data_IF_541109166306
#
_entry.id   IF_541109166306
#
_cell.length_a   1.000
_cell.length_b   1.000
_cell.length_c   1.000
_cell.angle_alpha   90.00
_cell.angle_beta   90.00
_cell.angle_gamma   90.00
#
_symmetry.space_group_name_H-M   'P 1'
#
loop_
_entity.id
_entity.type
_entity.pdbx_description
1 polymer ?
#
# COMPACT_ATOMS: atom_id res chain seq x y z
N UNK A 1 7.08 5.45 3.82
CA UNK A 1 5.75 5.18 4.99
C UNK A 1 6.48 4.13 5.83
N UNK A 2 6.76 4.21 7.01
CA UNK A 2 6.90 3.06 7.73
C UNK A 2 5.53 2.16 8.11
N UNK A 3 5.72 0.61 8.18
CA UNK A 3 4.63 0.35 8.83
C UNK A 3 4.49 0.46 10.76
N UNK A 4 3.49 0.77 10.91
CA UNK A 4 3.16 0.73 12.27
C UNK A 4 3.34 -0.58 13.37
N UNK A 5 3.33 -1.40 12.83
CA UNK A 5 3.98 -2.67 13.40
C UNK A 5 5.26 -3.39 14.13
N UNK A 6 5.85 -3.13 12.24
CA UNK A 6 7.33 -3.64 12.49
C UNK A 6 8.03 -2.54 12.12
N UNK A 7 7.90 -1.35 11.96
CA UNK A 7 8.90 0.20 11.71
C UNK A 7 9.23 0.06 9.94
N UNK A 8 8.95 -1.01 9.64
CA UNK A 8 9.89 -1.43 8.06
C UNK A 8 9.67 -0.33 7.47
N UNK A 9 10.16 0.53 6.41
CA UNK A 9 9.92 1.42 5.13
C UNK A 9 9.12 0.16 4.33
N UNK A 10 8.15 0.41 3.74
CA UNK A 10 7.97 -0.68 2.52
C UNK A 10 7.59 0.61 1.45
N UNK A 11 7.37 0.07 -0.10
CA UNK A 11 6.95 0.52 -1.03
C UNK A 11 5.39 0.36 -1.40
N UNK A 12 4.83 -0.75 -0.87
CA UNK A 12 3.42 -1.45 -0.50
C UNK A 12 2.37 -1.01 1.11
N UNK A 13 1.75 -0.81 1.30
CA UNK A 13 1.31 -1.08 2.80
C UNK A 13 -0.40 -1.05 2.72
N UNK A 14 -0.76 -1.45 3.56
CA UNK A 14 -2.25 -1.59 3.49
C UNK A 14 -2.42 -0.51 4.77
N UNK A 15 -3.50 0.21 4.35
CA UNK A 15 -4.64 1.28 5.37
C UNK A 15 -5.76 0.84 5.84
N UNK A 16 -5.45 0.36 7.39
CA UNK A 16 -6.79 -0.08 7.63
C UNK A 16 -6.46 0.89 9.21
N UNK A 17 -7.82 0.55 9.56
CA UNK A 17 -8.37 0.50 11.13
C UNK A 17 -8.28 -0.41 11.98
N UNK A 18 -7.50 -0.12 13.28
CA UNK A 18 -7.58 -1.78 14.36
C UNK A 18 -8.10 -1.43 15.49
N UNK A 19 -7.71 -0.17 15.44
CA UNK A 19 -8.06 0.39 16.62
C UNK A 19 -9.80 0.69 17.09
N UNK A 20 -10.21 1.11 18.49
CA UNK A 20 -11.54 1.80 18.47
C UNK A 20 -10.65 4.01 18.54
N UNK A 21 -9.68 3.85 18.48
CA UNK A 21 -9.09 5.16 18.39
C UNK A 21 -9.46 5.67 16.43
N UNK A 22 -10.37 4.98 15.47
CA UNK A 22 -10.73 4.83 14.69
C UNK A 22 -9.26 5.84 13.67
N UNK A 23 -8.17 5.58 14.03
CA UNK A 23 -6.84 6.00 13.44
C UNK A 23 -6.44 5.51 12.15
N UNK A 24 -6.12 5.83 11.05
CA UNK A 24 -5.66 5.15 9.81
C UNK A 24 -3.99 4.93 9.98
N UNK A 25 -3.65 3.57 10.39
CA UNK A 25 -2.74 2.87 10.44
C UNK A 25 -2.41 2.15 8.93
N UNK A 26 -0.70 2.30 8.95
CA UNK A 26 -0.17 1.45 7.59
C UNK A 26 0.47 0.41 8.12
N UNK A 27 0.12 -0.77 7.26
CA UNK A 27 0.04 -1.98 7.81
C UNK A 27 0.97 -2.61 6.87
N UNK A 28 2.17 -3.61 7.09
CA UNK A 28 3.00 -4.64 5.35
C UNK A 28 1.68 -5.37 5.43
N UNK A 29 1.44 -5.66 3.88
CA UNK A 29 0.58 -6.54 3.14
C UNK A 29 1.67 -8.17 3.69
N UNK A 30 0.87 -8.76 4.16
CA UNK A 30 1.43 -10.27 4.54
C UNK A 30 1.17 -10.42 6.02
N UNK A 31 2.37 -10.86 7.01
CA UNK A 31 2.40 -11.15 8.05
C UNK A 31 1.30 -9.77 8.81
N UNK A 32 1.98 -8.40 9.04
CA UNK A 32 1.48 -7.66 10.06
C UNK A 32 -0.36 -7.66 9.58
N UNK A 33 -0.48 -7.19 8.58
CA UNK A 33 -1.74 -7.41 8.12
C UNK A 33 -2.61 -8.59 8.43
N UNK A 34 -2.24 -9.79 8.47
CA UNK A 34 -2.28 -11.11 8.68
C UNK A 34 -2.98 -11.41 10.22
N UNK A 35 -1.91 -10.47 10.91
CA UNK A 35 -2.24 -10.30 12.29
C UNK A 35 -3.54 -9.28 12.63
N UNK A 36 -3.86 -8.75 11.99
CA UNK A 36 -4.57 -7.43 12.58
C UNK A 36 -5.94 -7.47 11.68
N UNK A 37 -6.25 -8.48 10.84
CA UNK A 37 -7.33 -8.72 9.87
C UNK A 37 -7.69 -10.44 9.96
N UNK A 38 -6.87 -10.88 10.49
CA UNK A 38 -7.04 -12.41 10.00
C UNK A 38 -6.42 -12.92 8.89
N UNK A 39 -6.45 -12.04 7.90
CA UNK A 39 -5.92 -12.25 6.62
C UNK A 39 -7.33 -12.17 5.26
N UNK A 40 -8.04 -11.70 6.19
CA UNK A 40 -9.70 -12.03 5.56
C UNK A 40 -10.03 -10.01 5.04
N UNK A 41 -10.07 -9.30 3.86
CA UNK A 41 -10.46 -8.35 3.77
C UNK A 41 -11.63 -7.77 4.33
N UNK A 42 -11.60 -6.80 5.36
CA UNK A 42 -12.85 -6.13 6.10
C UNK A 42 -13.06 -7.79 7.49
N UNK A 43 -12.63 -7.89 7.46
CA UNK A 43 -12.56 -9.14 8.81
C UNK A 43 -13.87 -9.75 8.41
N UNK A 44 -14.29 -10.42 7.29
CA UNK A 44 -15.54 -10.65 6.79
C UNK A 44 -15.71 -12.09 7.55
N UNK A 45 -16.34 -12.38 8.41
CA UNK A 45 -16.86 -13.39 9.40
C UNK A 45 -16.06 -13.79 10.37
N UNK A 46 -15.39 -12.69 10.32
CA UNK A 46 -14.49 -12.37 11.63
C UNK A 46 -14.81 -11.00 12.89
N UNK A 47 -16.23 -10.66 12.27
CA UNK A 47 -16.54 -9.10 13.33
C UNK A 47 -16.54 -9.30 14.27
N UNK A 48 -16.52 -10.28 14.94
CA UNK A 48 -16.55 -10.68 16.51
C UNK A 48 -15.05 -10.59 17.31
N UNK A 49 -14.14 -10.73 16.44
CA UNK A 49 -13.04 -10.84 17.05
C UNK A 49 -12.17 -9.87 16.42
N UNK A 50 -12.38 -9.19 15.46
CA UNK A 50 -11.74 -7.56 14.83
C UNK A 50 -13.30 -6.03 14.56
N UNK A 51 -14.03 -6.37 15.71
CA UNK A 51 -15.18 -5.45 15.41
C UNK A 51 -15.03 -4.02 15.37
N UNK A 52 -13.56 -3.15 15.10
CA UNK A 52 -12.66 -2.07 14.62
C UNK A 52 -12.74 -2.36 13.49
N UNK A 53 -12.74 -2.81 12.94
CA UNK A 53 -10.71 -3.36 11.70
C UNK A 53 -11.93 -2.87 10.53
N UNK A 54 -11.33 -1.70 9.81
CA UNK A 54 -11.73 -1.39 8.28
C UNK A 54 -10.78 -1.26 7.43
N UNK A 55 -11.27 -1.66 6.37
CA UNK A 55 -10.03 -1.72 5.26
C UNK A 55 -10.41 -0.41 4.46
N UNK A 56 -8.89 0.43 4.50
CA UNK A 56 -9.26 1.56 4.10
C UNK A 56 -8.54 1.48 2.28
N UNK A 57 -8.29 0.06 2.02
CA UNK A 57 -7.78 0.47 0.28
C UNK A 57 -5.77 -0.16 0.64
N UNK A 58 -5.48 0.15 -0.85
CA UNK A 58 -3.25 0.30 -0.24
C UNK A 58 -2.94 0.86 -0.88
N UNK A 59 -2.34 1.43 0.09
CA UNK A 59 -1.34 2.72 -0.18
C UNK A 59 -0.07 2.26 -0.83
N UNK A 60 0.60 2.71 -1.57
CA UNK A 60 1.30 2.36 -2.33
C UNK A 60 2.33 4.19 -2.67
N UNK A 61 3.90 3.24 -2.73
CA UNK A 61 4.41 4.73 -2.49
C UNK A 61 4.76 5.59 -4.09
N UNK A 62 4.20 6.73 -4.68
CA UNK A 62 4.27 6.67 -5.53
C UNK A 62 5.29 7.41 -5.87
N UNK A 63 6.34 7.70 -5.70
CA UNK A 63 7.47 7.69 -5.82
C UNK A 63 8.90 6.45 -5.90
N UNK A 64 8.42 5.50 -5.88
CA UNK A 64 8.61 3.99 -5.85
C UNK A 64 9.05 3.77 -7.75
N UNK A 65 9.63 3.71 -7.92
CA UNK A 65 9.98 3.44 -9.82
C UNK A 65 10.47 1.76 -10.02
N UNK A 66 9.31 1.12 -10.36
CA UNK A 66 8.78 -0.44 -10.25
C UNK A 66 7.35 -0.73 -10.51
N UNK A 67 7.18 -2.10 -10.46
CA UNK A 67 5.64 -2.58 -10.84
C UNK A 67 4.54 -2.10 -9.97
N UNK A 68 4.80 -1.80 -8.83
CA UNK A 68 4.32 -0.92 -7.57
C UNK A 68 3.48 0.35 -7.83
N UNK A 69 4.32 1.18 -8.60
CA UNK A 69 3.65 2.54 -8.81
C UNK A 69 2.79 2.46 -10.24
N UNK A 70 1.75 3.24 -10.45
CA UNK A 70 1.39 3.49 -11.70
C UNK A 70 1.94 4.56 -12.18
N UNK A 71 3.30 4.95 -12.15
CA UNK A 71 3.81 5.68 -12.68
C UNK A 71 4.37 5.46 -14.42
N UNK A 72 4.40 5.76 -15.72
CA UNK A 72 5.34 5.41 -16.43
C UNK A 72 6.51 5.12 -16.10
N UNK A 73 6.95 4.09 -16.29
CA UNK A 73 8.72 3.69 -15.91
C UNK A 73 9.84 4.49 -16.19
N UNK A 74 10.52 5.51 -15.46
CA UNK A 74 11.61 6.23 -16.17
C UNK A 74 12.32 6.01 -17.34
N UNK A 75 12.51 4.64 -17.71
CA UNK A 75 13.20 4.35 -19.01
C UNK A 75 12.01 4.68 -20.13
N UNK A 76 10.87 4.47 -19.76
CA UNK A 76 10.07 4.55 -21.51
C UNK A 76 9.77 6.01 -21.39
N UNK A 77 9.76 7.17 -20.26
CA UNK A 77 9.66 8.32 -20.14
C UNK A 77 11.12 9.19 -21.30
N UNK A 78 12.35 8.35 -21.09
CA UNK A 78 13.25 8.46 -21.74
C UNK A 78 13.49 8.42 -22.98
N UNK A 79 13.14 7.26 -23.28
CA UNK A 79 13.00 6.85 -24.77
C UNK A 79 12.56 7.63 -25.54
N UNK A 80 10.93 8.23 -25.12
CA UNK A 80 9.84 8.75 -25.49
C UNK A 80 10.19 10.32 -25.82
N UNK A 81 11.28 10.74 -24.86
CA UNK A 81 12.12 12.06 -25.04
C UNK A 81 12.91 11.92 -26.35
N UNK A 82 13.54 10.96 -26.56
CA UNK A 82 14.73 11.16 -27.54
C UNK A 82 14.12 10.66 -28.68
N UNK A 83 12.95 10.21 -28.70
CA UNK A 83 12.00 9.70 -29.92
C UNK A 83 11.54 11.36 -30.22
N UNK A 84 11.42 11.68 -29.86
CA UNK A 84 10.18 12.90 -29.90
C UNK A 84 11.45 14.33 -30.34
N UNK A 85 12.57 14.49 -29.55
CA UNK A 85 13.85 15.56 -30.32
C UNK A 85 14.40 15.17 -31.32
N UNK A 86 14.42 13.80 -31.54
CA UNK A 86 14.71 13.20 -33.21
C UNK A 86 13.63 13.75 -34.45
N UNK A 87 12.28 13.76 -34.21
CA UNK A 87 11.71 14.12 -35.14
C UNK A 87 11.44 16.16 -35.05
N UNK A 88 11.72 16.87 -34.70
CA UNK A 88 11.49 18.11 -34.21
C UNK A 88 13.29 18.40 -34.80
#
# INVERSE_FOLDING_TARGET
KPCTICGTPRGLLVRCIIDESQKWNMVCPGSCWRSVSGGVEDAKGLEGQYPHYRYGGMWKNKHADGPVSAKKPGKVKRRQKEERAQRE
#
